data_IF_455815880630
#
_entry.id   IF_455815880630
#
_cell.length_a   1.000
_cell.length_b   1.000
_cell.length_c   1.000
_cell.angle_alpha   90.00
_cell.angle_beta   90.00
_cell.angle_gamma   90.00
#
_symmetry.space_group_name_H-M   'P 1'
#
loop_
_entity.id
_entity.type
_entity.pdbx_description
1 polymer ?
#
# COMPACT_ATOMS: atom_id res chain seq x y z
N UNK A 1 25.22 24.17 21.75
CA UNK A 1 26.34 23.86 21.48
C UNK A 1 26.25 22.49 21.56
N UNK A 2 25.03 21.92 21.85
CA UNK A 2 24.99 19.97 21.64
C UNK A 2 24.99 19.57 20.42
N UNK A 3 24.68 20.20 18.94
CA UNK A 3 24.38 19.72 17.92
C UNK A 3 25.64 19.13 17.54
N UNK A 4 27.06 19.52 17.50
CA UNK A 4 28.09 19.36 17.23
C UNK A 4 29.02 18.00 17.83
N UNK A 5 27.92 17.32 18.94
CA UNK A 5 29.03 16.16 19.23
C UNK A 5 28.76 14.45 18.23
N UNK A 6 29.25 14.51 17.81
CA UNK A 6 29.62 13.52 16.65
C UNK A 6 28.83 11.71 17.23
N UNK A 7 28.91 11.96 18.67
CA UNK A 7 28.25 10.55 19.20
C UNK A 7 26.77 9.96 18.87
N UNK A 8 26.43 9.61 17.55
CA UNK A 8 26.00 9.10 17.49
C UNK A 8 25.58 7.56 18.01
N UNK A 9 24.71 7.90 19.24
CA UNK A 9 24.42 6.37 19.92
C UNK A 9 23.89 5.18 19.07
N UNK A 10 24.39 3.86 18.96
CA UNK A 10 23.74 2.31 18.16
C UNK A 10 23.05 1.92 19.29
N UNK A 11 21.95 2.02 18.51
CA UNK A 11 20.30 1.60 18.96
C UNK A 11 20.96 0.65 20.01
N UNK A 12 20.16 0.32 20.83
CA UNK A 12 20.08 -0.76 21.51
C UNK A 12 19.29 -1.84 20.24
N UNK A 13 19.89 -3.78 20.77
CA UNK A 13 19.03 -4.41 20.01
C UNK A 13 17.99 -4.57 19.88
N UNK A 14 17.14 -4.27 18.95
CA UNK A 14 15.91 -3.96 18.51
C UNK A 14 15.33 -5.63 18.01
N UNK A 15 14.18 -6.07 18.17
CA UNK A 15 13.83 -7.36 17.97
C UNK A 15 12.29 -7.16 17.22
N UNK A 16 12.07 -7.54 16.24
CA UNK A 16 10.57 -8.10 15.02
C UNK A 16 9.88 -8.44 16.54
N UNK A 17 9.06 -8.50 16.48
CA UNK A 17 7.72 -9.07 17.19
C UNK A 17 7.84 -10.74 17.35
N UNK A 18 8.31 -11.35 16.26
CA UNK A 18 8.91 -12.98 16.60
C UNK A 18 10.30 -13.31 17.05
N UNK A 19 11.21 -11.91 17.49
CA UNK A 19 12.03 -12.57 18.06
C UNK A 19 13.60 -12.23 17.41
N UNK A 20 13.27 -12.47 15.98
CA UNK A 20 14.18 -11.66 15.27
C UNK A 20 15.07 -10.33 15.53
N UNK A 21 16.64 -10.36 15.20
CA UNK A 21 17.21 -9.29 15.53
C UNK A 21 17.05 -8.32 14.66
N UNK A 22 16.67 -7.08 14.10
CA UNK A 22 17.05 -6.54 13.29
C UNK A 22 17.99 -5.34 13.29
N UNK A 23 19.13 -5.00 12.03
CA UNK A 23 19.69 -4.03 12.35
C UNK A 23 19.01 -2.86 11.84
N UNK A 24 18.89 -1.94 12.80
CA UNK A 24 17.88 -0.68 12.11
C UNK A 24 19.11 0.50 11.90
N UNK A 25 18.87 1.71 11.45
CA UNK A 25 19.59 2.79 11.27
C UNK A 25 19.23 3.55 12.72
N UNK A 26 19.90 4.31 13.22
CA UNK A 26 19.68 4.96 14.14
C UNK A 26 18.39 6.18 14.27
N UNK A 27 17.68 6.31 14.68
CA UNK A 27 16.67 7.66 14.65
C UNK A 27 17.33 9.15 14.44
N UNK A 28 18.47 9.42 14.95
CA UNK A 28 19.29 10.34 15.74
C UNK A 28 19.83 10.73 14.66
N UNK A 29 20.65 9.67 13.41
CA UNK A 29 20.76 10.27 12.24
C UNK A 29 19.78 10.37 11.33
N UNK A 30 18.61 9.80 11.33
CA UNK A 30 17.88 10.00 10.41
C UNK A 30 16.86 11.36 10.89
N UNK A 31 16.96 11.79 11.81
CA UNK A 31 16.72 13.37 12.40
C UNK A 31 17.35 14.01 12.16
N UNK A 32 18.77 13.75 11.82
CA UNK A 32 19.92 15.33 11.44
C UNK A 32 19.48 15.26 10.09
N UNK A 33 19.10 14.21 9.20
CA UNK A 33 19.05 13.83 7.98
C UNK A 33 17.66 14.72 7.28
N UNK A 34 16.43 14.09 8.04
CA UNK A 34 15.48 15.06 7.74
C UNK A 34 15.57 16.57 7.91
N UNK A 35 15.99 16.98 9.14
CA UNK A 35 15.62 17.78 9.66
C UNK A 35 16.96 19.05 8.79
N UNK A 36 17.41 18.62 8.51
CA UNK A 36 18.79 19.33 7.78
C UNK A 36 18.23 19.61 5.44
N UNK A 37 17.44 18.86 5.31
CA UNK A 37 17.11 18.61 4.13
C UNK A 37 15.60 18.75 3.84
N UNK A 38 14.96 19.00 5.01
CA UNK A 38 13.24 18.91 4.86
C UNK A 38 12.58 19.90 6.17
N UNK A 39 11.57 20.57 5.64
CA UNK A 39 10.64 21.68 6.43
C UNK A 39 9.43 20.85 6.84
N UNK A 40 8.69 21.44 8.21
CA UNK A 40 7.63 20.60 8.74
C UNK A 40 6.58 20.49 7.31
N UNK A 41 5.19 19.14 7.28
CA UNK A 41 4.89 19.21 6.53
C UNK A 41 5.03 18.98 4.83
N UNK A 42 6.69 18.71 4.72
CA UNK A 42 7.04 18.18 3.23
C UNK A 42 7.14 16.52 3.15
N UNK A 43 7.37 16.04 2.48
CA UNK A 43 7.19 14.78 2.05
C UNK A 43 8.18 14.64 1.97
N UNK A 44 8.70 12.76 2.75
CA UNK A 44 9.78 12.46 2.97
C UNK A 44 9.21 10.86 1.80
N UNK A 45 10.58 10.57 1.54
CA UNK A 45 10.18 9.24 0.66
C UNK A 45 11.60 8.36 0.49
N UNK A 46 11.03 6.69 1.24
CA UNK A 46 11.89 5.86 1.62
C UNK A 46 11.28 4.91 0.94
N UNK A 47 12.01 4.12 -0.54
CA UNK A 47 11.77 2.63 -0.74
C UNK A 47 12.45 1.65 -0.67
N UNK A 48 13.29 1.68 0.28
CA UNK A 48 14.16 0.65 1.29
C UNK A 48 13.49 0.75 2.54
N UNK A 49 12.21 0.78 3.08
CA UNK A 49 12.18 1.17 4.43
C UNK A 49 12.41 0.71 5.51
N UNK A 50 12.54 -0.63 5.35
CA UNK A 50 13.29 -1.75 6.02
C UNK A 50 12.55 -1.93 7.59
N UNK A 51 12.89 -1.44 8.46
CA UNK A 51 12.54 -1.64 9.58
C UNK A 51 11.42 -0.30 10.02
N UNK A 52 11.07 0.55 8.96
CA UNK A 52 10.44 1.68 8.72
C UNK A 52 11.24 3.17 9.95
N UNK A 53 12.46 3.27 10.39
CA UNK A 53 13.09 4.23 10.49
C UNK A 53 12.85 5.79 10.17
N UNK A 54 13.13 5.25 8.81
CA UNK A 54 12.86 6.85 8.21
C UNK A 54 11.24 7.46 8.54
N UNK A 55 10.65 6.42 7.84
CA UNK A 55 9.26 7.13 8.27
C UNK A 55 8.60 7.23 9.42
N UNK A 56 9.08 6.76 10.97
CA UNK A 56 8.80 6.90 11.82
C UNK A 56 9.75 8.27 12.45
N UNK A 57 10.79 8.70 11.85
CA UNK A 57 11.12 9.98 12.15
C UNK A 57 10.67 10.78 11.20
N UNK A 58 10.35 10.56 10.45
CA UNK A 58 9.85 11.44 9.66
C UNK A 58 7.92 12.07 10.29
N UNK A 59 7.45 11.24 10.39
CA UNK A 59 6.60 11.22 11.42
C UNK A 59 6.59 12.10 12.95
N UNK A 60 7.31 12.20 13.64
CA UNK A 60 7.71 12.05 14.71
C UNK A 60 8.11 13.92 14.16
N UNK A 61 9.13 13.96 13.21
CA UNK A 61 9.15 15.49 13.30
C UNK A 61 7.95 16.17 12.22
N UNK A 62 7.05 15.70 12.14
CA UNK A 62 5.51 16.23 11.57
C UNK A 62 5.75 16.64 9.90
N UNK A 63 6.84 15.33 9.18
CA UNK A 63 6.86 15.38 7.53
C UNK A 63 6.16 15.00 7.41
N UNK A 64 5.26 14.75 6.02
CA UNK A 64 4.71 13.56 5.19
C UNK A 64 5.65 12.58 4.76
N UNK A 65 5.50 11.31 4.54
CA UNK A 65 5.92 10.48 4.00
C UNK A 65 5.41 9.37 3.50
N UNK A 66 6.50 8.66 2.16
CA UNK A 66 5.45 7.16 1.41
C UNK A 66 7.05 6.67 2.28
N UNK A 67 6.51 5.47 2.31
CA UNK A 67 7.33 3.98 2.89
C UNK A 67 6.94 2.79 1.57
N UNK A 68 8.02 2.60 0.92
CA UNK A 68 7.96 1.09 0.23
C UNK A 68 9.64 0.67 0.78
N UNK A 69 8.23 -1.07 1.52
CA UNK A 69 9.21 -2.17 1.46
C UNK A 69 8.51 -3.73 1.01
N UNK A 70 9.11 -4.56 0.89
CA UNK A 70 8.33 -6.06 0.30
C UNK A 70 7.58 -6.60 1.45
N UNK A 71 6.57 -7.10 1.12
CA UNK A 71 5.07 -7.17 1.34
C UNK A 71 5.68 -8.23 2.93
N UNK A 72 6.11 -9.44 2.81
CA UNK A 72 6.89 -10.42 3.34
C UNK A 72 7.22 -9.69 5.20
N UNK A 73 8.16 -8.35 4.66
CA UNK A 73 8.31 -7.44 5.88
C UNK A 73 7.54 -6.54 6.55
N UNK A 74 5.88 -5.91 5.98
CA UNK A 74 5.45 -5.11 6.32
C UNK A 74 5.14 -4.94 7.29
N UNK A 75 4.35 -6.19 7.74
CA UNK A 75 3.76 -6.84 8.79
C UNK A 75 4.29 -6.10 10.17
N UNK A 76 5.83 -7.14 9.99
CA UNK A 76 6.24 -7.64 11.48
C UNK A 76 6.81 -6.42 11.67
N UNK A 77 7.29 -5.38 10.97
CA UNK A 77 8.20 -4.53 11.01
C UNK A 77 7.55 -3.15 11.13
N UNK A 78 6.38 -2.84 10.19
CA UNK A 78 6.53 -1.36 9.40
C UNK A 78 5.42 -1.22 10.71
N UNK A 79 4.76 -1.94 9.76
CA UNK A 79 3.23 -2.04 10.45
C UNK A 79 3.31 -1.67 12.04
N UNK A 80 4.06 -3.14 12.64
CA UNK A 80 4.29 -2.50 14.04
C UNK A 80 4.96 -1.99 14.71
N UNK A 81 5.84 -0.84 13.75
CA UNK A 81 6.56 0.21 14.53
C UNK A 81 5.89 1.33 14.51
N UNK A 82 4.79 1.63 13.38
CA UNK A 82 4.19 2.45 13.23
C UNK A 82 2.82 2.75 14.21
N UNK A 83 2.46 1.34 14.21
CA UNK A 83 1.44 1.56 15.75
C UNK A 83 2.14 1.77 17.23
N UNK A 84 3.63 2.05 17.46
CA UNK A 84 4.14 1.95 18.52
C UNK A 84 4.15 3.60 18.43
N UNK A 85 4.19 4.59 16.96
CA UNK A 85 4.97 5.74 17.05
C UNK A 85 3.74 6.73 17.05
N UNK A 86 2.60 6.15 16.85
CA UNK A 86 1.32 6.57 17.00
C UNK A 86 0.57 6.21 17.86
N UNK A 87 0.68 5.33 18.70
CA UNK A 87 0.67 5.03 20.44
C UNK A 87 0.84 6.45 20.96
N UNK A 88 1.95 6.41 20.40
CA UNK A 88 3.03 7.59 21.54
C UNK A 88 3.43 7.55 22.67
N UNK A 89 3.05 6.13 23.12
CA UNK A 89 3.07 5.77 24.58
C UNK A 89 3.30 4.11 25.21
N UNK A 90 3.73 3.19 25.51
CA UNK A 90 3.49 2.24 25.82
C UNK A 90 4.81 1.42 26.15
N UNK A 91 5.28 -0.32 26.07
CA UNK A 91 6.54 -0.62 26.02
C UNK A 91 7.37 -0.19 25.27
N UNK A 92 7.25 0.49 24.53
CA UNK A 92 8.16 0.74 23.02
C UNK A 92 8.08 1.77 22.41
N UNK A 93 7.44 3.08 23.43
CA UNK A 93 7.63 4.57 23.18
C UNK A 93 7.36 5.21 24.55
N UNK A 94 8.25 5.78 25.01
CA UNK A 94 9.01 6.93 23.83
C UNK A 94 10.74 6.27 23.86
N UNK A 95 10.85 5.85 22.44
CA UNK A 95 11.94 5.12 22.07
C UNK A 95 12.43 6.64 21.05
N UNK A 96 13.96 6.72 20.53
CA UNK A 96 14.93 7.37 19.60
C UNK A 96 14.63 8.52 19.81
N UNK A 97 14.07 9.10 19.41
CA UNK A 97 14.02 11.10 18.98
C UNK A 97 12.64 11.50 19.82
N UNK A 98 11.78 10.70 20.37
CA UNK A 98 10.37 10.54 20.80
C UNK A 98 10.69 11.58 21.72
N UNK A 99 11.44 11.32 23.00
CA UNK A 99 11.77 12.47 23.99
C UNK A 99 12.66 13.93 23.55
N UNK A 100 13.55 14.04 22.41
CA UNK A 100 13.55 15.14 21.85
C UNK A 100 12.98 16.33 21.31
N UNK A 101 12.09 15.42 20.47
CA UNK A 101 11.02 16.25 20.04
C UNK A 101 9.77 15.97 20.94
N UNK A 102 9.67 16.03 22.13
CA UNK A 102 8.22 15.62 23.01
C UNK A 102 7.20 14.86 22.22
N UNK A 103 7.35 13.91 21.44
CA UNK A 103 5.86 13.61 20.68
C UNK A 103 5.22 12.55 21.50
N UNK A 104 4.48 13.09 21.36
CA UNK A 104 3.08 12.16 22.10
C UNK A 104 2.07 11.18 21.44
N UNK A 105 2.24 11.05 20.37
CA UNK A 105 1.69 9.97 19.39
C UNK A 105 0.38 11.41 18.62
N UNK A 106 -0.25 9.91 18.12
CA UNK A 106 -1.40 10.54 17.18
C UNK A 106 -1.01 10.61 15.55
N UNK A 107 -2.06 10.88 14.92
CA UNK A 107 -1.66 10.76 13.10
C UNK A 107 -2.68 9.49 13.10
N UNK A 108 -2.42 9.23 11.49
CA UNK A 108 -2.61 7.76 11.18
C UNK A 108 -2.21 8.09 9.63
N UNK A 109 -1.78 6.63 9.12
CA UNK A 109 -1.19 6.28 7.74
C UNK A 109 -2.40 5.19 7.23
N UNK A 110 -1.86 5.24 5.93
CA UNK A 110 -2.66 4.50 4.63
C UNK A 110 -1.77 3.65 4.43
N UNK A 111 -1.84 2.09 4.49
CA UNK A 111 -1.06 1.12 3.45
C UNK A 111 -1.71 0.61 2.20
N UNK A 112 -0.64 0.37 0.82
CA UNK A 112 -1.48 -0.40 -0.16
C UNK A 112 -0.59 -1.12 0.18
N UNK A 113 -1.46 -2.75 -0.53
CA UNK A 113 -0.80 -4.18 -1.13
C UNK A 113 -0.76 -3.51 -2.52
N UNK A 114 0.17 -3.97 -3.05
CA UNK A 114 0.38 -4.35 -4.77
C UNK A 114 0.95 -5.93 -5.21
N UNK A 115 -0.05 -6.20 -6.18
CA UNK A 115 0.59 -7.57 -6.61
C UNK A 115 2.16 -7.14 -7.23
N UNK A 116 3.15 -8.03 -6.60
CA UNK A 116 4.05 -8.53 -7.66
C UNK A 116 4.30 -9.04 -8.50
N UNK A 117 5.11 -8.88 -9.72
CA UNK A 117 4.91 -9.24 -11.07
C UNK A 117 5.04 -11.03 -10.74
N UNK A 118 5.90 -11.13 -10.02
CA UNK A 118 5.79 -12.44 -9.56
C UNK A 118 4.31 -13.41 -9.24
N UNK A 119 3.88 -12.48 -8.25
CA UNK A 119 2.38 -13.32 -7.66
C UNK A 119 1.81 -12.79 -9.28
N UNK A 120 1.35 -11.80 -10.04
CA UNK A 120 0.46 -11.45 -11.12
C UNK A 120 0.96 -13.36 -11.87
N UNK A 121 2.21 -13.27 -12.18
CA UNK A 121 2.67 -14.05 -13.04
C UNK A 121 2.60 -15.89 -12.38
N UNK A 122 2.25 -16.21 -11.20
CA UNK A 122 1.90 -17.22 -10.18
C UNK A 122 0.28 -16.94 -10.33
N UNK A 123 -0.22 -15.71 -10.62
CA UNK A 123 -1.94 -15.95 -10.49
C UNK A 123 -2.42 -15.78 -11.92
N UNK A 124 -1.81 -15.82 -12.86
CA UNK A 124 -2.34 -15.96 -14.39
C UNK A 124 -2.46 -17.45 -14.72
N UNK A 125 -3.62 -18.01 -15.01
CA UNK A 125 -3.69 -19.24 -15.25
C UNK A 125 -4.04 -19.03 -16.74
N UNK A 126 -3.36 -19.53 -17.56
CA UNK A 126 -3.52 -19.91 -18.91
C UNK A 126 -4.28 -21.41 -19.43
N UNK A 127 -5.66 -21.04 -20.06
CA UNK A 127 -5.65 -22.13 -20.24
C UNK A 127 -4.99 -22.33 -22.18
N UNK A 128 -5.02 -23.48 -22.33
CA UNK A 128 -4.85 -24.56 -23.86
C UNK A 128 -5.99 -23.56 -24.73
N UNK A 129 -5.68 -21.96 -24.86
CA UNK A 129 -6.59 -22.14 -26.12
C UNK A 129 -6.49 -22.15 -27.15
N UNK A 130 -7.41 -22.39 -28.20
CA UNK A 130 -6.81 -22.56 -29.81
C UNK A 130 -5.65 -22.15 -30.21
N UNK A 131 -4.43 -21.95 -30.34
CA UNK A 131 -3.78 -21.46 -30.49
C UNK A 131 -4.25 -21.26 -32.49
N UNK A 132 -3.80 -20.03 -32.79
CA UNK A 132 -4.17 -20.05 -34.36
C UNK A 132 -5.73 -19.41 -34.71
N UNK A 133 -6.49 -19.07 -34.23
CA UNK A 133 -7.45 -18.73 -34.20
C UNK A 133 -7.88 -17.11 -33.81
N UNK A 134 -6.94 -16.28 -33.49
CA UNK A 134 -7.44 -14.70 -33.96
C UNK A 134 -7.13 -14.34 -35.06
N UNK A 135 -8.07 -13.59 -35.84
CA UNK A 135 -7.92 -13.41 -37.38
C UNK A 135 -7.47 -11.72 -37.49
N UNK A 136 -5.81 -11.87 -37.52
CA UNK A 136 -4.86 -10.53 -38.01
C UNK A 136 -4.22 -10.82 -36.38
N UNK A 137 -4.07 -11.39 -36.24
CA UNK A 137 -2.42 -11.55 -34.54
C UNK A 137 -1.40 -12.79 -35.20
N UNK A 138 -0.49 -12.74 -34.92
CA UNK A 138 0.83 -13.42 -35.50
C UNK A 138 0.57 -14.65 -34.20
N UNK A 139 1.31 -16.12 -34.32
CA UNK A 139 1.04 -17.16 -33.35
C UNK A 139 1.88 -16.49 -32.53
N UNK A 140 2.81 -15.52 -32.58
CA UNK A 140 4.06 -15.19 -31.35
C UNK A 140 3.27 -14.13 -30.45
N UNK A 141 1.93 -13.34 -31.12
CA UNK A 141 0.80 -12.41 -30.40
C UNK A 141 0.16 -13.26 -29.75
N UNK A 142 -0.26 -13.98 -30.28
CA UNK A 142 -1.12 -15.32 -29.01
C UNK A 142 -0.52 -15.81 -28.30
N UNK A 143 0.63 -16.27 -28.85
CA UNK A 143 1.56 -17.33 -27.56
C UNK A 143 2.19 -16.33 -26.40
N UNK A 144 2.41 -14.78 -26.77
CA UNK A 144 3.05 -14.12 -25.72
C UNK A 144 1.41 -13.39 -24.84
N UNK A 145 0.70 -13.67 -25.51
CA UNK A 145 -0.61 -12.62 -24.44
C UNK A 145 -1.81 -13.73 -24.54
N UNK A 146 -1.78 -14.40 -23.85
CA UNK A 146 -2.63 -16.24 -23.63
C UNK A 146 -3.44 -15.02 -22.55
N UNK A 147 -5.21 -15.48 -22.79
CA UNK A 147 -5.84 -15.33 -22.00
C UNK A 147 -6.08 -15.30 -20.78
N UNK A 148 -5.98 -14.46 -19.90
CA UNK A 148 -5.98 -14.24 -18.28
C UNK A 148 -7.45 -14.48 -18.10
N UNK A 149 -7.67 -15.45 -17.30
CA UNK A 149 -8.84 -15.87 -16.22
C UNK A 149 -9.16 -14.72 -15.61
N UNK A 150 -8.60 -14.17 -14.97
CA UNK A 150 -8.30 -13.18 -13.77
C UNK A 150 -9.42 -12.70 -13.63
N UNK A 151 -10.20 -11.80 -14.93
CA UNK A 151 -11.04 -10.98 -15.05
C UNK A 151 -12.58 -12.32 -14.92
N UNK A 152 -12.54 -13.05 -14.89
CA UNK A 152 -13.49 -14.12 -14.98
C UNK A 152 -13.62 -14.67 -13.92
N UNK A 153 -12.73 -14.71 -13.09
CA UNK A 153 -13.27 -14.91 -11.29
C UNK A 153 -13.95 -14.14 -11.18
N UNK A 154 -13.61 -12.51 -11.10
CA UNK A 154 -14.49 -11.67 -10.38
C UNK A 154 -15.56 -11.18 -11.00
N UNK A 155 -15.78 -11.85 -11.95
CA UNK A 155 -17.18 -11.96 -12.89
C UNK A 155 -18.66 -12.86 -12.99
N UNK A 156 -19.77 -12.40 -12.58
CA UNK A 156 -20.80 -13.82 -11.87
C UNK A 156 -21.82 -12.97 -13.17
N UNK A 157 -22.07 -14.09 -14.48
CA UNK A 157 -22.77 -13.40 -15.04
C UNK A 157 -24.53 -13.84 -14.65
N UNK A 158 -25.61 -12.96 -14.23
CA UNK A 158 -26.61 -13.19 -14.41
C UNK A 158 -27.35 -13.11 -16.11
N UNK A 159 -27.41 -14.49 -16.64
CA UNK A 159 -28.41 -14.90 -17.83
C UNK A 159 -29.48 -14.37 -17.55
N UNK A 160 -30.31 -14.40 -17.02
CA UNK A 160 -31.66 -14.18 -16.60
C UNK A 160 -31.83 -12.79 -16.70
N UNK A 161 -31.17 -11.84 -16.06
CA UNK A 161 -31.51 -10.70 -15.58
C UNK A 161 -30.97 -9.60 -16.74
N UNK A 162 -29.69 -10.22 -17.50
CA UNK A 162 -28.42 -10.03 -18.58
C UNK A 162 -27.64 -8.41 -18.10
N UNK A 163 -27.44 -9.07 -16.50
CA UNK A 163 -26.50 -8.14 -15.34
C UNK A 163 -24.95 -9.05 -15.37
N UNK A 164 -24.03 -8.12 -15.40
CA UNK A 164 -22.64 -9.00 -15.26
C UNK A 164 -22.49 -8.47 -13.28
N UNK A 165 -22.25 -9.12 -12.73
CA UNK A 165 -22.12 -8.50 -11.35
C UNK A 165 -20.51 -8.73 -11.15
N UNK A 166 -19.39 -7.36 -10.07
CA UNK A 166 -18.55 -7.91 -9.90
C UNK A 166 -18.37 -8.28 -8.08
N UNK A 167 -17.14 -9.28 -8.53
CA UNK A 167 -17.21 -9.90 -7.01
C UNK A 167 -15.79 -9.95 -6.92
N UNK A 168 -15.43 -8.48 -6.36
CA UNK A 168 -14.02 -8.17 -6.60
C UNK A 168 -13.59 -9.08 -4.86
N UNK A 169 -13.79 -9.27 -3.93
CA UNK A 169 -13.85 -10.31 -3.00
C UNK A 169 -13.35 -12.01 -3.23
N UNK A 170 -13.41 -11.92 -4.57
CA UNK A 170 -12.90 -13.68 -5.47
C UNK A 170 -11.47 -13.58 -5.74
N UNK A 171 -10.72 -11.96 -5.70
CA UNK A 171 -9.51 -11.93 -6.43
C UNK A 171 -8.87 -11.72 -4.82
N UNK A 172 -8.97 -10.91 -4.31
CA UNK A 172 -8.23 -10.32 -2.75
C UNK A 172 -9.51 -10.59 -1.48
N UNK A 173 -8.86 -10.46 -0.23
CA UNK A 173 -9.73 -10.58 0.69
C UNK A 173 -9.62 -8.93 0.88
N UNK A 174 -10.70 -8.61 1.93
CA UNK A 174 -10.38 -7.02 2.53
C UNK A 174 -10.32 -5.62 1.53
N UNK A 175 -10.61 -6.53 -0.11
CA UNK A 175 -10.52 -4.93 -0.69
C UNK A 175 -11.14 -3.62 -0.09
N UNK A 176 -10.75 -2.68 -0.12
CA UNK A 176 -11.41 -1.23 0.04
C UNK A 176 -11.60 -0.57 -1.14
N UNK A 177 -13.26 -1.05 -1.83
CA UNK A 177 -13.56 -0.51 -2.95
C UNK A 177 -13.56 0.79 -2.98
N UNK A 178 -13.49 2.15 -2.04
CA UNK A 178 -13.83 3.17 -1.79
C UNK A 178 -12.62 3.99 -2.37
N UNK A 179 -11.39 3.48 -1.93
CA UNK A 179 -10.02 3.90 -2.55
C UNK A 179 -9.76 3.13 -3.61
N UNK A 180 -9.90 2.16 -3.76
CA UNK A 180 -9.86 1.62 -5.07
C UNK A 180 -10.17 2.28 -6.53
N UNK A 181 -11.41 2.82 -5.84
CA UNK A 181 -12.55 3.78 -7.09
C UNK A 181 -11.67 4.67 -7.30
N UNK A 182 -11.41 5.32 -5.77
CA UNK A 182 -10.84 6.74 -5.91
C UNK A 182 -8.90 6.97 -6.55
N UNK A 183 -8.80 5.99 -6.63
CA UNK A 183 -7.25 5.28 -7.33
C UNK A 183 -7.69 5.25 -8.60
N UNK A 184 -8.30 4.73 -8.93
CA UNK A 184 -8.84 4.47 -10.43
C UNK A 184 -9.39 6.06 -11.19
N UNK A 185 -10.01 6.68 -10.43
CA UNK A 185 -10.89 7.72 -11.15
C UNK A 185 -9.82 8.96 -10.92
N UNK A 186 -8.63 8.81 -9.91
CA UNK A 186 -8.40 10.24 -9.43
C UNK A 186 -9.19 11.27 -8.84
N UNK A 187 -10.43 10.75 -8.83
CA UNK A 187 -11.01 11.22 -7.76
C UNK A 187 -11.30 11.71 -6.52
N UNK A 188 -11.13 12.45 -5.20
CA UNK A 188 -11.31 12.57 -4.31
C UNK A 188 -12.55 12.40 -3.23
N UNK A 189 -12.39 11.01 -2.46
CA UNK A 189 -13.88 10.44 -1.45
C UNK A 189 -13.75 12.01 -0.96
N UNK A 190 -15.40 12.64 -0.60
CA UNK A 190 -16.13 12.80 0.08
C UNK A 190 -16.71 12.26 1.04
N UNK A 191 -17.38 10.99 0.79
CA UNK A 191 -18.40 10.21 1.67
C UNK A 191 -18.57 9.20 1.24
N UNK A 192 -18.38 8.10 1.99
CA UNK A 192 -18.61 6.18 2.06
C UNK A 192 -19.84 5.97 2.91
N UNK A 193 -20.44 5.68 2.35
CA UNK A 193 -21.99 4.92 2.81
C UNK A 193 -21.71 3.02 2.60
N UNK A 194 -23.16 2.45 2.96
CA UNK A 194 -22.63 1.13 2.87
C UNK A 194 -22.37 0.50 1.80
N UNK A 195 -23.44 1.09 0.78
CA UNK A 195 -22.96 1.13 -0.81
C UNK A 195 -23.05 1.56 -1.70
N UNK A 196 -22.75 3.05 -1.25
CA UNK A 196 -21.88 3.83 -1.93
C UNK A 196 -20.71 4.84 -1.68
N UNK A 197 -20.23 5.09 -2.52
CA UNK A 197 -19.30 6.20 -2.90
C UNK A 197 -18.83 7.61 -3.58
N UNK A 198 -19.30 8.79 -2.34
CA UNK A 198 -19.24 10.32 -2.88
C UNK A 198 -18.04 10.88 -2.99
N UNK A 199 -17.71 11.37 -4.69
CA UNK A 199 -16.71 11.96 -5.05
C UNK A 199 -16.64 13.61 -4.43
N UNK A 200 -15.75 14.23 -4.03
CA UNK A 200 -15.66 15.68 -4.06
C UNK A 200 -16.21 16.66 -5.30
N UNK A 201 -16.68 16.07 -6.40
CA UNK A 201 -16.76 16.26 -7.90
C UNK A 201 -18.66 16.33 -7.57
N UNK A 202 -19.07 15.68 -6.86
CA UNK A 202 -20.41 15.05 -7.18
C UNK A 202 -20.81 13.54 -7.79
N UNK A 203 -19.87 13.06 -8.06
CA UNK A 203 -19.49 11.64 -8.79
C UNK A 203 -20.38 10.97 -7.60
N UNK A 204 -21.41 9.69 -7.76
CA UNK A 204 -21.55 8.80 -6.74
C UNK A 204 -21.72 7.50 -7.40
N UNK A 205 -21.14 6.58 -7.11
CA UNK A 205 -20.98 5.19 -7.63
C UNK A 205 -21.59 4.02 -6.46
N UNK A 206 -22.26 3.20 -6.73
CA UNK A 206 -22.59 1.88 -6.35
C UNK A 206 -21.82 0.80 -6.03
N UNK A 207 -21.20 0.58 -4.79
CA UNK A 207 -20.16 -0.75 -4.63
C UNK A 207 -21.18 -2.02 -4.74
N UNK A 208 -22.04 -2.05 -4.51
CA UNK A 208 -23.07 -2.92 -4.91
C UNK A 208 -22.99 -3.53 -6.47
N UNK A 209 -23.01 -2.64 -6.93
CA UNK A 209 -23.46 -2.80 -8.71
C UNK A 209 -22.50 -2.30 -9.48
N UNK A 210 -21.64 -2.52 -9.50
CA UNK A 210 -20.09 -1.99 -10.08
C UNK A 210 -20.33 -2.04 -11.64
N UNK A 211 -20.24 -1.26 -12.60
CA UNK A 211 -19.97 -1.61 -13.94
C UNK A 211 -18.67 -2.03 -13.72
N UNK A 212 -18.34 -3.01 -14.39
CA UNK A 212 -17.34 -4.21 -15.06
C UNK A 212 -16.47 -2.98 -15.75
N UNK A 213 -16.94 -2.56 -16.88
CA UNK A 213 -16.22 -1.46 -17.30
C UNK A 213 -15.12 -0.32 -17.03
N UNK A 214 -15.59 -0.13 -15.61
CA UNK A 214 -14.92 1.08 -15.17
C UNK A 214 -13.89 -0.18 -14.32
N UNK A 215 -14.18 -1.12 -13.88
CA UNK A 215 -13.25 -1.93 -12.97
C UNK A 215 -12.22 -2.82 -13.84
N UNK A 216 -12.23 -2.76 -15.23
CA UNK A 216 -11.49 -3.78 -16.30
C UNK A 216 -10.19 -3.09 -16.13
N UNK A 217 -9.97 -1.91 -15.93
CA UNK A 217 -8.33 -1.77 -16.00
C UNK A 217 -7.49 -2.42 -15.04
N UNK A 218 -8.44 -2.55 -13.76
CA UNK A 218 -7.59 -2.69 -12.31
C UNK A 218 -7.27 -4.60 -12.39
N UNK A 219 -8.02 -5.35 -13.10
CA UNK A 219 -8.30 -6.71 -12.94
C UNK A 219 -7.40 -7.35 -14.65
N UNK A 220 -7.88 -6.63 -15.53
CA UNK A 220 -7.12 -6.94 -16.86
C UNK A 220 -6.48 -6.05 -17.43
N UNK A 221 -4.97 -6.18 -17.76
CA UNK A 221 -4.01 -5.42 -18.58
C UNK A 221 -3.99 -5.85 -19.75
N UNK A 222 -4.39 -5.07 -20.93
CA UNK A 222 -4.47 -5.37 -22.27
C UNK A 222 -3.66 -4.89 -23.38
#
# INVERSE_FOLDING_TARGET
EDLHSNKIKRNAKEYTPHGAEITQKPEQLMQRIIWLTTEEGQLVFDYFSGSGTTVAVAHKLRRKWIGVELASYFESDILFRMKQVLSGSGKNEPTGISRDVNWQGGGFFKYYELEQYEEALANCKYEDGDLFNAPGRSPYQEYVFMKDEKMLKALEIDYKNNKVKVALDKLYPNIDIAETLSNLTGKWIKKISVDEVEFEDGTKINTKDLDYKLIKPLIWWE
#
